data_IF_958937869045
#
_entry.id   IF_958937869045
#
_cell.length_a   1.000
_cell.length_b   1.000
_cell.length_c   1.000
_cell.angle_alpha   90.00
_cell.angle_beta   90.00
_cell.angle_gamma   90.00
#
_symmetry.space_group_name_H-M   'P 1'
#
loop_
_entity.id
_entity.type
_entity.pdbx_description
1 polymer ?
#
# COMPACT_ATOMS: atom_id res chain seq x y z
N UNK A 1 22.17 -6.90 -7.77
CA UNK A 1 21.43 -6.09 -8.55
C UNK A 1 20.31 -6.05 -8.00
N UNK A 2 20.01 -5.62 -6.60
CA UNK A 2 18.69 -5.46 -5.77
C UNK A 2 18.56 -3.72 -6.10
N UNK A 3 19.53 -2.93 -6.18
CA UNK A 3 19.50 -1.44 -6.32
C UNK A 3 19.30 -0.55 -7.66
N UNK A 4 19.02 -1.58 -8.29
CA UNK A 4 18.27 -1.34 -10.09
C UNK A 4 17.01 -1.18 -10.02
N UNK A 5 16.75 -2.66 -9.35
CA UNK A 5 14.99 -2.85 -9.22
C UNK A 5 14.33 -2.00 -7.98
N UNK A 6 15.24 -1.51 -7.44
CA UNK A 6 14.61 -0.69 -6.40
C UNK A 6 14.32 1.01 -6.64
N UNK A 7 15.53 1.01 -7.60
CA UNK A 7 15.57 2.77 -8.39
C UNK A 7 14.42 2.57 -9.64
N UNK A 8 14.21 1.31 -10.09
CA UNK A 8 12.97 0.95 -11.04
C UNK A 8 11.52 1.50 -10.43
N UNK A 9 11.36 0.69 -9.13
CA UNK A 9 9.92 0.68 -8.63
C UNK A 9 10.11 2.08 -8.24
N UNK A 10 10.97 2.83 -7.70
CA UNK A 10 11.35 4.07 -7.43
C UNK A 10 11.03 5.15 -8.21
N UNK A 11 11.37 4.83 -9.56
CA UNK A 11 10.72 6.00 -10.27
C UNK A 11 9.91 5.55 -11.04
N UNK A 12 8.88 4.31 -10.81
CA UNK A 12 7.54 4.42 -11.43
C UNK A 12 6.37 4.70 -10.05
N UNK A 13 6.99 4.28 -8.61
CA UNK A 13 5.69 4.78 -7.81
C UNK A 13 6.02 6.53 -7.30
N UNK A 14 4.77 7.49 -7.42
CA UNK A 14 4.98 8.69 -6.75
C UNK A 14 4.90 8.75 -5.61
N UNK A 15 5.32 9.71 -5.29
CA UNK A 15 5.68 10.11 -3.91
C UNK A 15 4.54 10.32 -2.88
N UNK A 16 3.30 10.37 -3.86
CA UNK A 16 2.20 10.07 -3.38
C UNK A 16 1.51 8.89 -3.11
N UNK A 17 1.55 8.25 -3.88
CA UNK A 17 1.49 5.96 -3.69
C UNK A 17 2.21 6.20 -2.47
N UNK A 18 3.52 5.95 -1.98
CA UNK A 18 4.15 5.54 -1.00
C UNK A 18 3.85 6.50 0.02
N UNK A 19 3.15 7.39 0.31
CA UNK A 19 2.50 8.29 1.22
C UNK A 19 1.32 6.79 1.53
N UNK A 20 0.71 6.91 0.67
CA UNK A 20 -0.91 6.13 0.50
C UNK A 20 -0.61 4.50 1.15
N UNK A 21 0.44 4.03 0.64
CA UNK A 21 1.39 2.96 1.03
C UNK A 21 1.47 2.62 2.47
N UNK A 22 2.04 4.03 2.84
CA UNK A 22 2.78 4.25 4.25
C UNK A 22 1.45 4.00 5.22
N UNK A 23 0.80 4.99 5.24
CA UNK A 23 -0.95 4.84 5.48
C UNK A 23 -1.49 3.36 5.63
N UNK A 24 -1.45 2.95 4.63
CA UNK A 24 -2.42 1.51 4.06
C UNK A 24 -2.27 0.78 5.35
N UNK A 25 -0.62 0.40 5.40
CA UNK A 25 0.47 -0.17 5.95
C UNK A 25 0.07 -0.15 7.46
N UNK A 26 0.28 1.07 8.20
CA UNK A 26 -0.05 1.43 9.48
C UNK A 26 -1.85 1.15 10.03
N UNK A 27 -2.68 1.48 9.12
CA UNK A 27 -3.98 0.72 9.26
C UNK A 27 -4.12 -0.57 9.42
N UNK A 28 -3.43 -1.16 8.55
CA UNK A 28 -3.35 -2.62 8.23
C UNK A 28 -2.78 -3.46 9.68
N UNK A 29 -1.65 -2.61 10.06
CA UNK A 29 -0.86 -2.84 11.65
C UNK A 29 -1.90 -2.76 12.81
N UNK A 30 -2.32 -1.15 12.61
CA UNK A 30 -3.30 -0.88 14.00
C UNK A 30 -4.45 -2.34 13.71
N UNK A 31 -4.93 -2.13 12.48
CA UNK A 31 -6.44 -3.28 12.51
C UNK A 31 -6.16 -4.98 13.32
N UNK A 32 -4.56 -5.55 12.49
CA UNK A 32 -4.50 -6.39 13.21
C UNK A 32 -3.57 -6.75 14.57
N UNK A 33 -3.29 -5.71 15.31
CA UNK A 33 -2.72 -5.41 16.84
C UNK A 33 -4.22 -4.91 16.95
N UNK A 34 -5.40 -4.56 17.44
CA UNK A 34 -6.44 -4.01 17.95
C UNK A 34 -7.53 -5.35 17.56
N UNK A 35 -7.93 -5.91 16.61
CA UNK A 35 -8.75 -6.55 16.24
C UNK A 35 -8.53 -7.87 15.83
N UNK A 36 -7.85 -8.65 16.77
CA UNK A 36 -7.56 -10.47 16.58
C UNK A 36 -8.32 -10.98 15.44
N UNK A 37 -9.59 -10.34 15.31
CA UNK A 37 -10.49 -11.33 14.76
C UNK A 37 -11.16 -10.81 13.30
N UNK A 38 -10.15 -9.60 12.84
CA UNK A 38 -10.24 -8.52 11.62
C UNK A 38 -9.50 -9.28 10.07
N UNK A 39 -9.87 -9.98 8.98
CA UNK A 39 -9.02 -10.45 7.90
C UNK A 39 -8.16 -9.25 7.73
N UNK A 40 -7.12 -9.45 7.72
CA UNK A 40 -6.18 -7.76 6.91
C UNK A 40 -5.80 -8.32 5.74
N UNK A 41 -6.12 -9.31 5.40
CA UNK A 41 -5.96 -10.06 3.76
C UNK A 41 -6.73 -9.20 2.55
N UNK A 42 -8.00 -8.31 2.72
CA UNK A 42 -8.08 -7.39 1.69
C UNK A 42 -7.32 -6.03 1.91
N UNK A 43 -6.69 -5.56 2.95
CA UNK A 43 -5.65 -4.25 3.43
C UNK A 43 -4.61 -4.48 2.59
N UNK A 44 -4.12 -5.80 2.62
CA UNK A 44 -3.15 -6.51 2.12
C UNK A 44 -2.82 -6.88 0.61
N UNK A 45 -3.54 -7.13 -0.16
CA UNK A 45 -4.19 -7.08 -1.06
C UNK A 45 -4.30 -6.00 -2.12
N UNK A 46 -4.96 -5.06 -1.54
CA UNK A 46 -5.34 -3.22 -1.98
C UNK A 46 -4.03 -2.42 -2.08
N UNK A 47 -2.93 -2.82 -1.17
CA UNK A 47 -1.49 -2.31 -0.82
C UNK A 47 -0.96 -3.10 -1.76
N UNK A 48 -0.65 -3.90 -1.96
CA UNK A 48 -0.08 -5.04 -3.22
C UNK A 48 -0.76 -4.34 -4.79
N UNK A 49 -1.74 -3.93 -4.80
CA UNK A 49 -2.71 -3.67 -6.41
C UNK A 49 -2.06 -2.15 -5.92
N UNK A 50 -1.82 -1.28 -5.14
CA UNK A 50 -1.43 -0.14 -5.10
C UNK A 50 -0.29 0.26 -5.81
N UNK A 51 0.74 -0.38 -4.87
CA UNK A 51 2.43 -1.00 -5.66
C UNK A 51 2.31 -1.67 -6.84
N UNK A 52 1.96 -2.10 -7.26
CA UNK A 52 2.16 -2.60 -8.98
C UNK A 52 1.17 -1.80 -10.15
N UNK A 53 0.40 -1.27 -9.83
CA UNK A 53 -0.54 -0.17 -11.10
C UNK A 53 0.24 1.05 -10.54
N UNK A 54 0.33 1.82 -11.08
CA UNK A 54 0.06 3.51 -11.71
C UNK A 54 -1.22 3.63 -11.24
N UNK A 55 -1.65 3.96 -10.37
CA UNK A 55 -2.46 4.80 -9.58
C UNK A 55 -3.93 3.94 -10.11
N UNK A 56 -4.09 3.24 -9.31
CA UNK A 56 -5.97 3.07 -9.10
C UNK A 56 -6.43 4.22 -8.87
N UNK A 57 -6.61 5.24 -9.18
CA UNK A 57 -7.23 6.20 -8.83
C UNK A 57 -8.30 6.18 -7.80
N UNK A 58 -8.48 7.00 -6.96
CA UNK A 58 -9.53 6.96 -5.88
C UNK A 58 -10.53 6.24 -5.18
N UNK A 59 -10.16 4.86 -5.20
CA UNK A 59 -11.15 3.88 -4.81
C UNK A 59 -10.91 3.89 -2.77
N UNK A 60 -9.44 4.22 -2.57
CA UNK A 60 -9.71 4.89 -0.97
C UNK A 60 -9.67 6.12 -0.41
N UNK A 61 -9.84 7.12 -1.61
CA UNK A 61 -10.42 8.93 -0.79
C UNK A 61 -11.73 8.66 -0.81
N UNK A 62 -12.36 8.09 0.41
CA UNK A 62 -13.48 8.76 1.02
C UNK A 62 -13.69 7.39 1.91
N UNK A 63 -14.37 7.81 3.24
CA UNK A 63 -14.30 7.15 4.93
C UNK A 63 -13.43 7.95 5.80
#
# INVERSE_FOLDING_TARGET
NRRQLLSDALTRLSGEQLRQAVTLLTRAELTFKQDYGHDVWPELESLSLLLCHKALADVFIDG
#
